data_IF_035404576029
#
_entry.id   IF_035404576029
#
_cell.length_a   1.000
_cell.length_b   1.000
_cell.length_c   1.000
_cell.angle_alpha   90.00
_cell.angle_beta   90.00
_cell.angle_gamma   90.00
#
_symmetry.space_group_name_H-M   'P 1'
#
loop_
_entity.id
_entity.type
_entity.pdbx_description
1 polymer ?
#
# COMPACT_ATOMS: atom_id res chain seq x y z
N UNK A 1 10.99 4.86 -9.22
CA UNK A 1 11.76 5.85 -8.91
C UNK A 1 10.95 5.75 -6.89
N UNK A 2 11.44 6.07 -6.06
CA UNK A 2 11.14 6.21 -4.95
C UNK A 2 10.15 7.48 -4.50
N UNK A 3 8.62 6.72 -4.44
CA UNK A 3 7.86 7.85 -4.01
C UNK A 3 7.53 7.92 -2.41
N UNK A 4 7.34 8.92 -1.72
CA UNK A 4 7.96 9.34 -0.07
C UNK A 4 6.45 10.11 0.18
N UNK A 5 6.00 10.11 1.80
CA UNK A 5 5.05 10.67 2.08
C UNK A 5 5.16 12.30 2.15
N UNK A 6 6.22 13.07 2.06
CA UNK A 6 6.60 14.51 1.66
C UNK A 6 6.23 14.64 0.37
N UNK A 7 6.27 14.09 -0.50
CA UNK A 7 6.01 14.02 -1.82
C UNK A 7 3.99 14.27 -2.13
N UNK A 8 3.97 13.11 -1.72
CA UNK A 8 2.40 13.09 -1.93
C UNK A 8 1.71 14.00 -1.18
N UNK A 9 2.52 14.49 0.86
CA UNK A 9 1.52 15.24 1.45
C UNK A 9 1.71 17.41 1.20
N UNK A 10 2.22 16.61 -0.19
CA UNK A 10 2.47 18.49 -1.07
C UNK A 10 1.56 18.60 -1.56
N UNK A 11 0.87 17.11 -2.31
CA UNK A 11 -0.57 17.47 -3.23
C UNK A 11 -1.39 17.38 -3.05
N UNK A 12 -3.08 17.89 -3.67
CA UNK A 12 -4.16 18.18 -2.93
C UNK A 12 -4.76 16.81 -4.48
N UNK A 13 -3.95 15.28 -3.67
CA UNK A 13 -4.49 14.25 -4.32
C UNK A 13 -4.67 13.16 -3.66
N UNK A 14 -5.60 12.43 -3.75
CA UNK A 14 -5.61 11.15 -3.26
C UNK A 14 -4.73 10.23 -3.11
N UNK A 15 -4.68 9.23 -2.28
CA UNK A 15 -3.20 8.78 -2.30
C UNK A 15 -3.63 7.45 -2.99
N UNK A 16 -4.97 6.68 -3.47
CA UNK A 16 -4.96 5.60 -4.15
C UNK A 16 -4.46 6.10 -5.81
N UNK A 17 -4.78 7.76 -6.03
CA UNK A 17 -4.54 7.73 -7.10
C UNK A 17 -2.76 8.78 -7.39
N UNK A 18 -2.14 8.91 -6.19
CA UNK A 18 -1.10 9.01 -5.89
C UNK A 18 0.03 7.96 -6.57
N UNK A 19 -0.50 6.67 -5.98
CA UNK A 19 0.24 5.37 -5.78
C UNK A 19 -0.15 4.19 -6.85
N UNK A 20 1.03 3.82 -7.60
CA UNK A 20 0.40 2.65 -8.47
C UNK A 20 1.47 1.11 -8.04
N UNK A 21 0.85 -0.03 -8.25
CA UNK A 21 1.39 -1.28 -8.36
C UNK A 21 2.60 -1.08 -8.82
N UNK A 22 4.01 -1.69 -8.02
CA UNK A 22 5.09 -1.54 -8.30
C UNK A 22 6.10 -0.77 -7.67
N UNK A 23 5.36 0.38 -7.37
CA UNK A 23 6.29 1.49 -6.59
C UNK A 23 7.01 1.15 -5.23
N UNK A 24 7.99 1.26 -5.47
CA UNK A 24 8.75 1.56 -3.99
C UNK A 24 8.81 3.20 -3.14
N UNK A 25 7.92 2.94 -2.00
CA UNK A 25 7.45 4.05 -0.70
C UNK A 25 8.48 4.34 -0.02
N UNK A 26 8.68 5.12 0.60
CA UNK A 26 9.46 5.50 2.06
C UNK A 26 8.69 4.83 3.31
N UNK A 27 9.08 4.06 4.29
CA UNK A 27 8.53 4.05 5.35
C UNK A 27 7.66 4.95 6.51
N UNK A 28 8.27 6.21 5.83
CA UNK A 28 6.93 7.20 6.56
C UNK A 28 5.53 6.69 5.79
N UNK A 29 5.63 6.55 4.07
CA UNK A 29 4.43 6.71 3.54
C UNK A 29 3.95 4.88 3.79
N UNK A 30 4.62 3.92 4.50
CA UNK A 30 3.96 2.58 4.49
C UNK A 30 3.85 2.67 6.20
N UNK A 31 4.30 3.50 6.48
CA UNK A 31 3.67 3.75 8.43
C UNK A 31 2.10 4.53 8.28
N UNK A 32 2.23 5.30 7.47
CA UNK A 32 0.79 6.05 7.20
C UNK A 32 0.10 4.95 6.73
N UNK A 33 -0.36 3.89 5.70
CA UNK A 33 -1.10 2.93 5.12
C UNK A 33 -1.44 2.26 6.39
N UNK A 34 -0.44 1.88 7.07
CA UNK A 34 -0.48 1.11 8.39
C UNK A 34 -1.24 1.51 9.54
N UNK A 35 -1.39 3.04 9.56
CA UNK A 35 -2.11 3.90 10.85
C UNK A 35 -3.50 4.20 9.83
N UNK A 36 -3.65 4.54 8.83
CA UNK A 36 -5.24 5.33 8.37
C UNK A 36 -6.52 4.59 8.58
N UNK A 37 -6.05 3.17 8.35
CA UNK A 37 -7.17 2.10 8.62
C UNK A 37 -6.77 0.55 9.20
N UNK A 38 -7.19 0.96 10.34
CA UNK A 38 -7.03 -0.83 11.02
C UNK A 38 -6.52 -1.57 10.25
N UNK A 39 -5.58 -2.40 10.50
CA UNK A 39 -5.28 -3.57 9.19
C UNK A 39 -5.92 -4.69 9.42
N UNK A 40 -6.64 -4.95 8.39
CA UNK A 40 -7.56 -6.65 8.26
C UNK A 40 -5.82 -7.28 8.36
N UNK A 41 -5.07 -7.16 8.07
CA UNK A 41 -3.93 -8.28 8.31
C UNK A 41 -2.57 -7.08 8.77
N UNK A 42 -1.80 -7.74 9.18
CA UNK A 42 -0.64 -6.99 9.47
C UNK A 42 0.65 -8.11 9.97
N UNK A 43 1.48 -8.51 9.37
CA UNK A 43 2.79 -9.84 9.49
C UNK A 43 3.78 -8.80 9.43
N UNK A 44 5.25 -9.91 9.87
CA UNK A 44 6.07 -8.93 9.46
C UNK A 44 6.39 -8.61 8.26
N UNK A 45 6.39 -9.05 7.67
CA UNK A 45 6.77 -8.65 6.29
C UNK A 45 5.53 -8.14 5.34
N UNK A 46 4.08 -7.63 6.03
CA UNK A 46 3.51 -7.47 4.75
C UNK A 46 2.10 -6.64 5.60
N UNK A 47 1.99 -5.67 5.48
CA UNK A 47 0.72 -4.70 5.82
C UNK A 47 -0.63 -4.53 4.65
N UNK A 48 -1.88 -4.74 4.74
CA UNK A 48 -3.00 -4.45 4.39
C UNK A 48 -3.73 -3.78 4.75
N UNK A 49 -4.64 -2.77 4.08
CA UNK A 49 -5.84 -1.77 4.71
C UNK A 49 -6.68 -2.57 4.71
N UNK A 50 -7.82 -2.25 5.48
CA UNK A 50 -9.39 -3.15 5.89
C UNK A 50 -10.25 -3.56 4.37
N UNK A 51 -10.14 -2.17 3.98
CA UNK A 51 -11.49 -1.87 3.00
C UNK A 51 -10.77 -2.00 1.24
N UNK A 52 -11.40 -2.77 0.03
CA UNK A 52 -11.20 -2.33 -1.27
C UNK A 52 -11.32 -1.09 -1.67
N UNK A 53 -9.73 -0.58 -2.20
CA UNK A 53 -10.25 0.92 -3.09
C UNK A 53 -10.77 0.70 -4.21
N UNK A 54 -10.96 0.01 -4.27
CA UNK A 54 -11.89 -0.40 -5.64
C UNK A 54 -12.13 -2.05 -6.19
N UNK A 55 -13.21 -2.17 -7.49
CA UNK A 55 -13.23 -3.33 -7.74
C UNK A 55 -13.21 -3.28 -9.56
N UNK A 56 -12.95 -4.19 -10.42
CA UNK A 56 -12.49 -4.46 -11.48
C UNK A 56 -12.33 -5.72 -12.06
N UNK A 57 -13.45 -5.93 -12.60
CA UNK A 57 -13.73 -7.52 -12.84
C UNK A 57 -13.58 -8.29 -11.81
N UNK A 58 -14.65 -8.25 -11.32
CA UNK A 58 -14.46 -8.55 -9.55
C UNK A 58 -13.54 -9.30 -8.73
N UNK A 59 -12.26 -8.34 -9.65
CA UNK A 59 -11.19 -8.28 -9.00
C UNK A 59 -11.02 -6.93 -7.71
N UNK A 60 -10.53 -7.40 -6.48
CA UNK A 60 -10.87 -6.00 -5.34
C UNK A 60 -9.78 -5.87 -5.62
N UNK A 61 -9.27 -4.56 -5.39
CA UNK A 61 -7.41 -3.99 -5.23
C UNK A 61 -7.35 -3.06 -4.02
N UNK A 62 -6.60 -3.46 -3.22
CA UNK A 62 -6.39 -3.30 -1.24
C UNK A 62 -5.14 -2.51 -1.31
N UNK A 63 -4.97 -1.66 -0.41
CA UNK A 63 -3.71 -0.66 -0.15
C UNK A 63 -2.88 -1.53 0.77
N UNK A 64 -1.95 -2.44 -0.33
CA UNK A 64 -1.09 -3.35 0.62
C UNK A 64 0.40 -3.19 0.51
N UNK A 65 1.16 -3.17 1.26
CA UNK A 65 2.61 -3.19 1.15
C UNK A 65 3.43 -4.51 1.39
N UNK A 66 4.34 -4.46 0.77
CA UNK A 66 5.63 -5.74 1.32
C UNK A 66 6.39 -5.27 1.53
N UNK A 67 7.28 -5.60 2.62
CA UNK A 67 8.68 -5.09 2.97
C UNK A 67 9.66 -6.19 2.69
N UNK A 68 10.24 -5.70 1.40
CA UNK A 68 11.42 -6.67 0.73
C UNK A 68 12.52 -7.35 1.57
N UNK A 69 13.50 -8.22 1.21
CA UNK A 69 14.55 -8.33 1.78
C UNK A 69 15.73 -7.54 2.17
N UNK A 70 15.65 -6.43 1.38
CA UNK A 70 16.56 -5.19 1.07
C UNK A 70 15.65 -4.48 2.31
N UNK A 71 15.54 -4.89 2.76
CA UNK A 71 14.73 -3.25 3.85
C UNK A 71 13.93 -1.87 2.93
N UNK A 72 12.94 -2.61 1.37
CA UNK A 72 12.18 -1.49 0.67
C UNK A 72 11.09 -1.98 1.24
N UNK A 73 9.75 -1.04 0.67
CA UNK A 73 8.58 -1.04 0.64
C UNK A 73 8.12 -1.07 -0.13
N UNK A 74 7.43 -1.76 -1.16
CA UNK A 74 6.75 -2.17 -2.22
C UNK A 74 5.28 -1.98 -1.90
N UNK A 75 4.45 -1.21 -2.75
CA UNK A 75 3.18 -0.81 -2.85
C UNK A 75 2.51 -1.98 -4.43
N UNK A 76 1.84 -2.92 -3.48
CA UNK A 76 1.45 -3.92 -4.28
C UNK A 76 0.00 -3.53 -4.86
N UNK A 77 -1.00 -3.34 -4.26
CA UNK A 77 -2.68 -2.75 -4.81
C UNK A 77 -3.29 -4.24 -4.90
N UNK A 78 -2.79 -4.86 -4.28
CA UNK A 78 -3.67 -6.34 -4.58
C UNK A 78 -3.99 -7.18 -3.42
N UNK A 79 -4.76 -8.10 -3.03
CA UNK A 79 -5.16 -8.97 -2.66
C UNK A 79 -4.00 -9.80 -2.35
N UNK A 80 -2.92 -10.16 -1.18
CA UNK A 80 -1.82 -11.28 -1.66
C UNK A 80 -2.30 -12.36 -2.02
N UNK A 81 -1.88 -13.82 -2.80
CA UNK A 81 -2.27 -14.92 -3.12
C UNK A 81 -2.35 -15.71 -1.77
N UNK A 82 -1.99 -15.85 -1.23
CA UNK A 82 -2.20 -16.54 0.36
C UNK A 82 -4.34 -15.86 0.81
N UNK A 83 -4.79 -15.06 0.52
CA UNK A 83 -5.87 -14.96 0.66
C UNK A 83 -6.73 -14.92 -0.39
N UNK A 84 -6.49 -15.52 -1.34
CA UNK A 84 -7.15 -14.97 -2.90
C UNK A 84 -7.81 -16.59 -2.52
#
# INVERSE_FOLDING_TARGET
>A
MKKTFKAWAKQDKDLDKFLSPGDYIDERLCNYIAEIICPTYCSRDFVQGCDAIKSENDVLFYMTVYKTDDNRYLYLGILPEFKQ
#
